data_IF_804203810268
#
_entry.id   IF_804203810268
#
_cell.length_a   1.000
_cell.length_b   1.000
_cell.length_c   1.000
_cell.angle_alpha   90.00
_cell.angle_beta   90.00
_cell.angle_gamma   90.00
#
_symmetry.space_group_name_H-M   'P 1'
#
loop_
_entity.id
_entity.type
_entity.pdbx_description
1 polymer ?
#
# COMPACT_ATOMS: atom_id res chain seq x y z
N UNK A 1 21.79 -8.91 29.20
CA UNK A 1 20.33 -9.25 29.15
C UNK A 1 19.83 -10.32 30.20
N UNK A 2 18.78 -9.85 30.39
CA UNK A 2 17.85 -10.65 31.56
C UNK A 2 16.57 -10.66 31.18
N UNK A 3 16.06 -11.97 30.53
CA UNK A 3 15.00 -12.53 29.68
C UNK A 3 13.90 -12.43 30.71
N UNK A 4 13.54 -12.09 32.25
CA UNK A 4 12.39 -11.89 32.75
C UNK A 4 12.65 -10.62 33.17
N UNK A 5 13.61 -9.90 33.26
CA UNK A 5 12.98 -8.24 32.76
C UNK A 5 12.80 -7.61 31.54
N UNK A 6 13.22 -8.41 30.53
CA UNK A 6 12.87 -8.18 29.01
C UNK A 6 11.89 -8.58 28.67
N UNK A 7 11.55 -9.66 29.00
CA UNK A 7 10.09 -10.22 28.27
C UNK A 7 9.46 -10.71 29.54
N UNK A 8 8.74 -10.10 30.47
CA UNK A 8 7.79 -10.27 31.55
C UNK A 8 7.07 -10.83 31.02
N UNK A 9 6.14 -10.20 29.75
CA UNK A 9 4.84 -11.17 29.79
C UNK A 9 4.72 -12.42 28.53
N UNK A 10 6.09 -12.42 28.12
CA UNK A 10 6.31 -13.72 27.38
C UNK A 10 7.31 -14.48 27.61
N UNK A 11 7.04 -15.44 28.71
CA UNK A 11 8.21 -16.54 29.31
C UNK A 11 8.57 -17.39 28.24
N UNK A 12 7.75 -17.69 27.58
CA UNK A 12 7.90 -18.95 26.77
C UNK A 12 8.81 -18.39 25.24
N UNK A 13 9.09 -16.86 25.33
CA UNK A 13 9.53 -16.08 23.82
C UNK A 13 11.21 -16.36 23.89
N UNK A 14 12.08 -16.83 24.77
CA UNK A 14 13.14 -17.12 24.64
C UNK A 14 13.66 -18.55 24.35
N UNK A 15 12.90 -19.73 24.99
CA UNK A 15 12.80 -20.83 24.91
C UNK A 15 12.53 -21.24 23.29
N UNK A 16 11.60 -20.47 23.25
CA UNK A 16 11.21 -20.38 21.67
C UNK A 16 12.11 -20.22 20.71
N UNK A 17 12.98 -19.01 21.14
CA UNK A 17 13.87 -18.59 19.86
C UNK A 17 15.61 -20.06 20.01
N UNK A 18 15.19 -20.80 20.91
CA UNK A 18 16.37 -21.60 21.11
C UNK A 18 16.10 -23.28 20.89
N UNK A 19 14.25 -23.43 20.32
CA UNK A 19 14.28 -24.37 19.50
C UNK A 19 12.94 -25.02 20.26
N UNK A 20 12.35 -24.00 21.19
CA UNK A 20 11.13 -24.99 21.88
C UNK A 20 9.95 -24.62 21.11
N UNK A 21 8.28 -25.30 21.14
CA UNK A 21 7.64 -25.09 20.20
C UNK A 21 7.28 -23.48 20.72
N UNK A 22 6.45 -22.95 20.24
CA UNK A 22 5.32 -21.86 20.82
C UNK A 22 4.25 -22.22 21.12
N UNK A 23 3.56 -22.07 22.38
CA UNK A 23 2.25 -22.10 23.30
C UNK A 23 1.31 -22.15 22.13
N UNK A 24 0.43 -23.30 22.25
CA UNK A 24 -0.65 -23.49 21.19
C UNK A 24 -1.41 -22.15 20.79
N UNK A 25 -2.09 -21.38 21.61
CA UNK A 25 -2.83 -20.20 21.54
C UNK A 25 -1.94 -19.02 21.22
N UNK A 26 -0.58 -19.21 20.71
CA UNK A 26 -0.31 -17.87 20.54
C UNK A 26 -0.24 -17.13 19.25
N UNK A 27 -0.47 -15.96 18.74
CA UNK A 27 0.12 -15.99 17.14
C UNK A 27 1.42 -15.91 16.68
N UNK A 28 2.06 -17.09 17.31
CA UNK A 28 3.42 -17.29 16.55
C UNK A 28 3.30 -18.47 16.21
N UNK A 29 2.69 -19.09 17.00
CA UNK A 29 2.10 -20.35 16.49
C UNK A 29 0.79 -20.84 15.53
N UNK A 30 -0.29 -20.15 16.13
CA UNK A 30 -1.09 -19.89 14.74
C UNK A 30 -1.06 -19.43 13.15
N UNK A 31 0.02 -18.49 13.04
CA UNK A 31 0.49 -17.66 11.84
C UNK A 31 1.30 -19.10 11.32
N UNK A 32 2.25 -19.82 11.96
CA UNK A 32 3.27 -20.89 11.73
C UNK A 32 2.27 -21.60 10.31
N UNK A 33 1.38 -21.93 10.56
CA UNK A 33 0.52 -22.92 9.40
C UNK A 33 -0.67 -21.80 8.83
N UNK A 34 -0.20 -20.34 7.82
CA UNK A 34 -0.93 -19.59 7.30
C UNK A 34 -1.58 -19.97 6.12
N UNK A 35 -2.69 -20.53 5.42
CA UNK A 35 -2.89 -21.14 4.14
C UNK A 35 -3.91 -19.86 3.80
N UNK A 36 -4.68 -19.90 2.69
CA UNK A 36 -5.63 -19.55 1.21
C UNK A 36 -6.77 -19.73 2.50
N UNK A 37 -7.25 -20.23 3.51
CA UNK A 37 -8.20 -21.13 3.58
C UNK A 37 -8.78 -20.31 4.81
N UNK A 38 -7.35 -20.32 5.77
CA UNK A 38 -7.65 -19.91 7.14
C UNK A 38 -6.87 -18.14 7.76
N UNK A 39 -6.49 -17.69 6.29
CA UNK A 39 -6.12 -16.25 6.39
C UNK A 39 -6.94 -15.42 6.97
N UNK A 40 -8.26 -15.12 6.57
CA UNK A 40 -9.40 -14.62 6.60
C UNK A 40 -9.89 -14.02 8.22
N UNK A 41 -9.38 -15.66 8.59
CA UNK A 41 -10.40 -15.78 10.25
C UNK A 41 -8.83 -14.95 10.88
N UNK A 42 -7.66 -15.75 10.75
CA UNK A 42 -6.61 -14.88 11.82
C UNK A 42 -6.35 -13.48 11.58
N UNK A 43 -6.70 -12.74 10.61
CA UNK A 43 -6.99 -11.81 10.69
C UNK A 43 -7.84 -10.98 11.02
N UNK A 44 -8.76 -11.76 11.36
CA UNK A 44 -9.92 -11.58 12.48
C UNK A 44 -9.95 -11.27 13.72
N UNK A 45 -9.02 -12.40 14.21
CA UNK A 45 -8.35 -12.60 15.76
C UNK A 45 -6.75 -11.61 15.88
N UNK A 46 -6.10 -11.63 14.98
CA UNK A 46 -4.87 -11.08 15.30
C UNK A 46 -4.57 -9.86 14.15
N UNK A 47 -3.71 -8.67 14.95
CA UNK A 47 -3.05 -8.28 13.94
C UNK A 47 -1.99 -8.54 13.39
N UNK A 48 -2.03 -8.81 12.61
CA UNK A 48 -0.93 -9.60 11.53
C UNK A 48 -0.53 -8.33 10.51
N UNK A 49 1.09 -7.89 10.58
CA UNK A 49 1.85 -7.11 10.12
C UNK A 49 1.63 -7.88 8.18
N UNK A 50 0.98 -6.54 7.38
CA UNK A 50 0.77 -7.07 5.83
C UNK A 50 1.86 -7.63 5.05
N UNK A 51 3.26 -6.94 5.61
CA UNK A 51 4.44 -8.14 4.76
C UNK A 51 4.07 -9.39 4.92
N UNK A 52 3.59 -9.76 6.18
CA UNK A 52 3.36 -11.84 6.54
C UNK A 52 2.30 -11.97 5.09
N UNK A 53 1.29 -11.18 4.91
CA UNK A 53 -0.05 -11.56 4.36
C UNK A 53 0.26 -11.22 2.91
N UNK A 54 1.11 -10.51 2.54
CA UNK A 54 1.65 -9.91 0.99
C UNK A 54 1.75 -11.91 -0.07
N UNK A 55 2.28 -12.68 0.64
CA UNK A 55 1.92 -14.14 0.04
C UNK A 55 0.52 -14.47 -0.21
N UNK A 56 -0.43 -13.96 0.62
CA UNK A 56 -1.93 -14.60 0.18
C UNK A 56 -2.96 -12.99 -0.47
N UNK A 57 -2.01 -12.09 -0.78
CA UNK A 57 -2.77 -11.24 -1.16
C UNK A 57 -4.31 -11.52 -2.53
N UNK A 58 -4.48 -12.71 -3.17
CA UNK A 58 -4.93 -12.71 -3.96
C UNK A 58 -6.29 -13.39 -3.02
N UNK A 59 -6.08 -13.85 -1.72
CA UNK A 59 -7.28 -14.39 -1.46
C UNK A 59 -7.70 -13.95 0.07
N UNK A 60 -7.35 -12.69 0.04
CA UNK A 60 -7.51 -11.59 0.65
C UNK A 60 -9.46 -11.23 0.73
N UNK A 61 -10.38 -11.37 1.64
CA UNK A 61 -11.52 -10.52 1.09
C UNK A 61 -11.74 -9.29 1.29
N UNK A 62 -12.56 -8.40 1.19
CA UNK A 62 -12.24 -7.02 1.16
C UNK A 62 -12.64 -6.57 2.65
N UNK A 63 -13.27 -7.34 4.08
CA UNK A 63 -13.56 -7.45 5.18
C UNK A 63 -11.71 -7.46 5.48
N UNK A 64 -11.48 -8.34 5.66
CA UNK A 64 -9.76 -8.61 6.20
C UNK A 64 -8.96 -7.46 5.22
N UNK A 65 -9.08 -6.85 4.09
CA UNK A 65 -8.38 -5.65 3.38
C UNK A 65 -8.60 -4.61 4.30
N UNK A 66 -9.54 -3.85 4.80
CA UNK A 66 -10.19 -2.92 5.13
C UNK A 66 -9.83 -3.22 6.78
N UNK A 67 -9.63 -4.47 7.45
CA UNK A 67 -9.03 -4.77 8.99
C UNK A 67 -7.85 -4.41 9.09
N UNK A 68 -6.65 -4.74 7.68
CA UNK A 68 -5.16 -4.83 8.06
C UNK A 68 -5.46 -2.91 7.19
N UNK A 69 -5.80 -2.29 6.74
CA UNK A 69 -5.69 -0.68 6.75
C UNK A 69 -6.37 -0.30 8.07
N UNK A 70 -7.12 -0.43 9.11
CA UNK A 70 -7.14 -0.05 10.30
C UNK A 70 -6.41 0.02 11.38
N UNK A 71 -5.20 -1.45 11.61
CA UNK A 71 -4.81 -1.63 12.28
C UNK A 71 -3.34 -1.57 12.16
N UNK A 72 -3.04 -1.07 10.99
CA UNK A 72 -1.20 -1.00 10.45
C UNK A 72 -0.99 0.43 10.95
N UNK A 73 -0.09 0.81 11.59
CA UNK A 73 0.19 1.37 12.25
C UNK A 73 1.11 3.13 11.36
N UNK A 74 1.31 2.65 9.69
CA UNK A 74 1.50 3.80 9.23
C UNK A 74 0.54 3.89 8.26
N UNK A 75 -0.35 4.65 7.48
CA UNK A 75 -0.67 5.40 6.54
C UNK A 75 0.29 4.76 5.15
N UNK A 76 1.32 5.41 5.05
CA UNK A 76 2.38 4.57 3.87
C UNK A 76 2.78 3.58 3.75
N UNK A 77 2.32 2.46 4.52
CA UNK A 77 2.32 0.99 4.63
C UNK A 77 1.45 0.46 3.91
N UNK A 78 0.10 1.58 3.83
CA UNK A 78 -1.10 0.89 3.24
C UNK A 78 -1.11 1.98 1.89
N UNK A 79 -0.79 2.71 1.41
CA UNK A 79 -0.46 3.43 0.35
C UNK A 79 0.63 2.28 -0.49
N UNK A 80 1.67 2.09 0.05
CA UNK A 80 2.71 1.15 -0.78
C UNK A 80 2.20 0.16 -1.28
N UNK A 81 1.25 -0.30 -0.58
CA UNK A 81 0.47 -1.99 -1.24
C UNK A 81 -0.91 -1.90 -1.36
N UNK A 82 -0.94 -0.47 -1.82
CA UNK A 82 -2.60 -0.31 -2.57
C UNK A 82 -3.33 -0.76 -3.21
N UNK A 83 -2.34 -1.39 -4.24
CA UNK A 83 -2.93 -2.10 -5.45
C UNK A 83 -3.05 -3.34 -4.73
N UNK A 84 -2.32 -4.07 -3.74
CA UNK A 84 -2.70 -5.51 -3.22
C UNK A 84 -4.73 -5.36 -2.26
N UNK A 85 -4.42 -4.07 -1.85
CA UNK A 85 -5.22 -3.59 -0.51
C UNK A 85 -6.47 -3.15 -1.57
N UNK A 86 -6.41 -3.24 -2.45
CA UNK A 86 -8.09 -1.78 -3.30
C UNK A 86 -8.87 -2.51 -2.44
N UNK A 87 -9.89 -2.06 -2.12
CA UNK A 87 -11.45 -1.75 -1.83
C UNK A 87 -11.80 -0.93 -1.17
N UNK A 88 -13.20 -0.54 -1.13
CA UNK A 88 -13.89 0.88 -1.20
C UNK A 88 -14.07 1.47 0.51
N UNK A 89 -13.74 0.36 1.16
CA UNK A 89 -13.48 0.60 2.39
C UNK A 89 -11.75 0.54 3.07
N UNK A 90 -11.31 0.32 2.41
CA UNK A 90 -9.62 0.56 2.53
C UNK A 90 -9.88 2.38 2.07
N UNK A 91 -10.30 2.75 0.77
CA UNK A 91 -10.10 4.27 0.90
C UNK A 91 -10.77 5.18 1.69
N UNK A 92 -11.96 5.05 2.11
CA UNK A 92 -12.61 5.65 3.45
C UNK A 92 -11.21 5.57 4.68
N UNK A 93 -10.96 4.00 5.07
CA UNK A 93 -9.67 4.13 6.16
C UNK A 93 -8.76 5.25 5.85
N UNK A 94 -8.59 5.11 4.58
CA UNK A 94 -6.95 5.69 4.45
C UNK A 94 -7.51 7.65 4.25
N UNK A 95 -8.74 7.74 3.74
CA UNK A 95 -9.51 9.13 3.86
C UNK A 95 -9.65 9.91 5.34
N UNK A 96 -10.34 8.85 6.09
CA UNK A 96 -10.33 9.26 7.49
C UNK A 96 -8.89 9.57 8.05
N UNK A 97 -8.17 8.56 8.47
CA UNK A 97 -6.68 8.94 8.79
C UNK A 97 -5.93 10.18 8.26
N UNK A 98 -6.19 9.85 7.19
CA UNK A 98 -5.63 11.89 6.59
C UNK A 98 -6.14 12.86 7.19
N UNK A 99 -7.68 13.10 7.02
CA UNK A 99 -8.87 13.76 7.80
C UNK A 99 -8.47 13.75 9.31
N UNK A 100 -7.84 13.21 10.07
CA UNK A 100 -7.47 13.01 11.22
C UNK A 100 -6.29 13.53 12.05
N UNK A 101 -5.70 13.74 10.45
CA UNK A 101 -4.34 14.17 10.75
C UNK A 101 -3.10 13.38 10.58
N UNK A 102 -3.25 12.30 10.66
CA UNK A 102 -2.07 11.38 9.94
C UNK A 102 -1.19 12.27 8.91
N UNK A 103 0.03 11.97 8.96
CA UNK A 103 1.39 12.55 7.91
C UNK A 103 1.48 11.47 7.07
N UNK A 104 1.36 11.51 5.86
CA UNK A 104 2.49 10.91 4.75
C UNK A 104 3.43 11.57 4.71
N UNK A 105 4.43 10.37 4.66
CA UNK A 105 5.78 10.32 4.89
C UNK A 105 6.44 10.03 3.64
N UNK A 106 5.78 9.50 2.81
CA UNK A 106 6.08 9.24 1.52
C UNK A 106 7.05 10.18 0.94
N UNK A 107 8.79 9.69 0.22
CA UNK A 107 8.89 11.08 -0.76
C UNK A 107 7.62 11.58 -1.77
N UNK A 108 7.98 12.57 -2.09
CA UNK A 108 7.09 13.40 -3.46
C UNK A 108 6.99 12.31 -4.34
N UNK A 109 8.11 12.29 -5.04
CA UNK A 109 7.83 11.23 -6.21
C UNK A 109 7.24 9.86 -6.07
N UNK A 110 7.50 8.95 -4.70
CA UNK A 110 6.21 7.92 -4.67
C UNK A 110 5.09 8.22 -4.45
N UNK A 111 4.61 9.35 -3.82
CA UNK A 111 3.14 9.74 -3.38
C UNK A 111 2.63 9.96 -4.76
N UNK A 112 3.32 10.81 -5.55
CA UNK A 112 3.09 10.94 -6.88
C UNK A 112 2.31 9.94 -7.84
N UNK A 113 3.40 8.66 -7.72
CA UNK A 113 3.09 7.26 -8.66
C UNK A 113 2.04 6.70 -7.88
N UNK A 114 1.83 7.11 -6.23
CA UNK A 114 0.48 6.36 -5.65
C UNK A 114 -0.95 6.84 -6.14
N UNK A 115 -0.74 8.42 -6.26
CA UNK A 115 -1.64 8.87 -6.43
C UNK A 115 -1.82 8.58 -8.21
N UNK A 116 -1.32 8.66 -9.21
CA UNK A 116 -1.40 8.31 -10.54
C UNK A 116 -1.95 6.37 -10.74
N UNK A 117 -1.50 6.03 -9.74
CA UNK A 117 -1.75 4.24 -9.75
C UNK A 117 -3.35 4.29 -9.42
N UNK A 118 -3.94 5.11 -8.37
CA UNK A 118 -5.40 4.94 -7.36
C UNK A 118 -5.87 6.03 -8.44
N UNK A 119 -5.60 6.90 -9.38
CA UNK A 119 -6.13 7.50 -10.28
C UNK A 119 -6.47 6.00 -11.64
N UNK A 120 -5.70 5.46 -12.10
CA UNK A 120 -5.90 4.52 -13.32
C UNK A 120 -6.84 2.90 -13.09
N UNK A 121 -6.55 3.19 -11.61
CA UNK A 121 -7.83 2.20 -10.72
C UNK A 121 -9.28 2.70 -11.14
N UNK A 122 -9.33 3.97 -10.83
CA UNK A 122 -10.60 4.20 -10.55
C UNK A 122 -11.04 4.40 -12.18
N UNK A 123 -10.23 4.99 -13.13
CA UNK A 123 -10.90 5.26 -14.31
C UNK A 123 -10.86 4.74 -15.23
N UNK A 124 -10.24 3.15 -15.11
CA UNK A 124 -10.08 1.94 -16.07
C UNK A 124 -10.01 2.41 -17.40
N UNK A 125 -8.55 3.20 -17.52
CA UNK A 125 -8.20 3.65 -18.90
C UNK A 125 -6.77 2.92 -18.70
N UNK A 126 -6.32 2.20 -19.76
CA UNK A 126 -5.52 1.19 -20.20
C UNK A 126 -4.22 1.67 -20.01
N UNK A 127 -3.88 3.16 -19.59
CA UNK A 127 -2.83 3.79 -20.18
C UNK A 127 -1.52 4.04 -19.70
N UNK A 128 -1.40 2.89 -18.68
CA UNK A 128 0.21 2.29 -17.82
C UNK A 128 0.70 2.27 -18.48
N UNK A 129 2.34 2.68 -18.71
CA UNK A 129 2.91 1.72 -19.04
C UNK A 129 3.68 0.61 -18.32
N UNK A 130 3.86 -0.48 -18.76
CA UNK A 130 4.09 -1.74 -17.96
C UNK A 130 5.26 -1.89 -17.25
N UNK A 131 5.82 -0.64 -17.29
CA UNK A 131 7.23 -0.54 -16.02
C UNK A 131 6.60 -0.48 -14.57
N UNK A 132 5.27 -0.54 -14.27
CA UNK A 132 4.67 -0.82 -12.72
C UNK A 132 4.55 -1.80 -12.24
N UNK A 133 4.14 -2.80 -13.42
CA UNK A 133 3.60 -4.18 -13.07
C UNK A 133 5.17 -5.18 -13.35
N UNK A 134 6.13 -4.75 -13.62
CA UNK A 134 7.54 -5.73 -13.74
C UNK A 134 8.45 -5.23 -12.49
N UNK A 135 8.47 -4.19 -11.48
CA UNK A 135 9.54 -3.76 -10.56
C UNK A 135 9.59 -4.40 -9.14
N UNK A 136 7.99 -5.41 -8.98
CA UNK A 136 8.12 -6.24 -7.73
C UNK A 136 8.18 -7.99 -8.08
N UNK A 137 8.67 -7.92 -10.19
CA UNK A 137 9.44 -9.05 -9.95
C UNK A 137 10.60 -9.59 -10.09
N UNK A 138 11.39 -8.29 -9.92
CA UNK A 138 12.92 -7.95 -10.19
C UNK A 138 13.82 -8.24 -9.15
N UNK A 139 13.04 -8.04 -7.59
CA UNK A 139 13.56 -8.58 -6.31
C UNK A 139 13.34 -9.65 -5.52
N UNK A 140 12.79 -11.00 -6.40
CA UNK A 140 12.25 -11.96 -5.62
C UNK A 140 12.35 -13.47 -6.59
N UNK A 141 13.25 -13.62 -7.14
CA UNK A 141 13.50 -15.30 -7.61
C UNK A 141 13.29 -14.97 -9.39
N UNK A 142 13.75 -16.24 -10.17
CA UNK A 142 13.85 -16.38 -11.18
C UNK A 142 12.78 -17.26 -11.68
N UNK A 143 12.73 -17.23 -12.65
CA UNK A 143 11.76 -18.44 -13.84
C UNK A 143 10.38 -18.87 -13.19
N UNK A 144 9.35 -18.80 -14.04
CA UNK A 144 7.87 -19.19 -14.05
C UNK A 144 7.09 -18.64 -14.89
N UNK A 145 6.28 -19.60 -16.19
CA UNK A 145 5.73 -19.27 -17.02
C UNK A 145 4.20 -19.11 -16.60
N UNK A 146 3.71 -17.77 -17.39
CA UNK A 146 2.30 -17.15 -17.30
C UNK A 146 1.30 -18.00 -17.12
N UNK A 147 -0.30 -17.65 -17.34
CA UNK A 147 -1.49 -17.41 -17.27
C UNK A 147 -2.14 -18.01 -16.23
N UNK A 148 -3.45 -17.32 -15.85
CA UNK A 148 -3.96 -16.26 -16.82
C UNK A 148 -5.11 -15.35 -15.76
N UNK A 149 -5.34 -14.50 -16.48
CA UNK A 149 -6.44 -13.29 -16.08
C UNK A 149 -8.38 -14.21 -15.99
N UNK A 150 -8.41 -14.54 -14.91
CA UNK A 150 -9.31 -14.83 -14.29
C UNK A 150 -10.95 -13.96 -14.73
N UNK A 151 -11.46 -14.35 -15.68
CA UNK A 151 -13.05 -13.69 -16.21
C UNK A 151 -13.52 -12.10 -15.23
N UNK A 152 -13.31 -11.22 -16.06
CA UNK A 152 -14.33 -10.09 -15.24
C UNK A 152 -15.93 -11.28 -15.96
N UNK A 153 -16.96 -11.09 -15.02
CA UNK A 153 -18.21 -10.99 -14.81
C UNK A 153 -18.94 -11.36 -13.50
N UNK A 154 -18.75 -9.97 -12.95
CA UNK A 154 -19.92 -10.34 -11.49
C UNK A 154 -19.38 -8.99 -10.67
N UNK A 155 -19.87 -7.85 -11.30
CA UNK A 155 -20.69 -6.23 -10.95
C UNK A 155 -21.51 -5.39 -10.72
N UNK A 156 -22.60 -6.13 -10.37
CA UNK A 156 -23.72 -5.57 -10.15
C UNK A 156 -24.13 -5.01 -8.71
N UNK A 157 -23.94 -4.18 -9.26
CA UNK A 157 -25.08 -2.81 -7.82
C UNK A 157 -24.43 -2.64 -6.90
N UNK A 158 -23.14 -2.36 -6.16
CA UNK A 158 -23.20 -1.67 -4.91
C UNK A 158 -23.16 -0.45 -5.49
N UNK A 159 -23.94 0.72 -4.72
CA UNK A 159 -23.79 2.14 -4.89
C UNK A 159 -22.63 2.27 -4.26
N UNK A 160 -21.54 2.68 -5.12
CA UNK A 160 -20.01 3.04 -4.84
C UNK A 160 -19.94 4.59 -4.27
N UNK A 161 -19.89 4.39 -2.71
CA UNK A 161 -19.71 5.17 -1.54
C UNK A 161 -18.42 5.94 -2.33
N UNK A 162 -18.82 6.60 -3.19
CA UNK A 162 -17.85 7.80 -4.27
C UNK A 162 -16.24 8.30 -2.78
N UNK A 163 -15.72 7.50 -2.68
CA UNK A 163 -14.80 7.72 -1.97
C UNK A 163 -13.63 8.98 -1.77
N UNK A 164 -13.47 10.11 -1.55
CA UNK A 164 -12.54 11.03 -1.75
C UNK A 164 -11.06 10.85 -1.41
N UNK A 165 -11.09 10.11 -1.46
CA UNK A 165 -9.18 9.54 -1.07
C UNK A 165 -8.04 10.09 -1.72
N UNK A 166 -9.27 10.08 -3.44
CA UNK A 166 -7.75 10.72 -3.91
C UNK A 166 -8.07 12.15 -4.20
N UNK A 167 -9.13 12.76 -3.64
CA UNK A 167 -9.30 14.11 -3.33
C UNK A 167 -8.11 14.53 -2.42
N UNK A 168 -8.42 14.18 -1.03
CA UNK A 168 -7.58 14.00 -0.22
C UNK A 168 -5.95 13.93 -0.25
N UNK A 169 -5.64 12.69 -1.10
CA UNK A 169 -4.12 12.92 -1.58
C UNK A 169 -3.54 13.33 -2.30
N UNK A 170 -4.60 14.45 -3.58
CA UNK A 170 -4.28 15.82 -3.95
C UNK A 170 -4.03 16.95 -3.16
N UNK A 171 -4.48 17.06 -2.35
CA UNK A 171 -4.34 18.09 -1.10
C UNK A 171 -2.96 17.92 -0.29
N UNK A 172 -2.45 16.59 -0.01
CA UNK A 172 -1.11 16.42 0.43
C UNK A 172 -0.36 16.23 -0.14
N UNK A 173 -0.49 16.49 -1.66
CA UNK A 173 0.68 16.31 -2.56
C UNK A 173 1.15 17.82 -2.94
N UNK A 174 -0.05 18.24 -3.30
CA UNK A 174 0.06 20.05 -3.55
C UNK A 174 0.90 20.78 -2.29
N UNK A 175 0.78 20.11 -0.98
CA UNK A 175 1.15 20.64 -0.10
C UNK A 175 2.98 20.32 0.21
N UNK A 176 2.97 19.06 0.27
CA UNK A 176 4.59 18.54 -0.11
C UNK A 176 5.26 19.37 -1.09
N UNK A 177 4.57 19.48 -2.58
CA UNK A 177 5.21 20.09 -3.66
C UNK A 177 5.39 21.39 -3.06
N UNK A 178 5.10 22.36 -2.42
CA UNK A 178 5.25 23.68 -2.00
C UNK A 178 6.24 23.67 -1.07
N UNK A 179 6.59 22.43 -0.56
CA UNK A 179 7.84 22.82 0.39
C UNK A 179 9.25 22.32 -0.32
N UNK A 180 9.19 22.04 -1.64
CA UNK A 180 10.37 21.47 -2.58
C UNK A 180 11.26 22.65 -3.12
N UNK A 181 12.04 23.19 -2.77
CA UNK A 181 13.27 24.14 -3.62
C UNK A 181 14.04 23.22 -3.63
N UNK A 182 14.26 23.83 -5.71
CA UNK A 182 15.58 23.76 -5.76
C UNK A 182 15.93 24.90 -6.16
N UNK A 183 17.32 24.95 -5.85
CA UNK A 183 18.19 26.22 -6.01
C UNK A 183 18.47 25.92 -7.75
N UNK A 184 18.25 26.60 -8.50
CA UNK A 184 18.42 26.50 -10.27
C UNK A 184 19.39 27.68 -10.28
N UNK A 185 20.64 27.40 -10.73
CA UNK A 185 21.35 28.79 -11.00
C UNK A 185 20.96 28.79 -12.19
N UNK A 186 21.09 30.51 -12.50
CA UNK A 186 20.89 31.06 -13.51
C UNK A 186 21.40 31.02 -14.83
N UNK A 187 21.14 30.73 -16.07
CA UNK A 187 19.76 31.17 -16.47
C UNK A 187 19.62 29.90 -16.02
N UNK A 188 18.09 30.17 -15.64
CA UNK A 188 16.83 28.80 -16.18
C UNK A 188 16.59 28.64 -17.40
N UNK A 189 16.61 27.77 -18.17
CA UNK A 189 15.98 27.10 -19.19
C UNK A 189 15.33 26.39 -19.03
N UNK A 190 13.83 26.55 -19.46
CA UNK A 190 12.40 25.82 -19.37
C UNK A 190 12.47 25.41 -20.59
N UNK A 191 12.84 24.09 -21.13
CA UNK A 191 12.18 23.64 -22.31
C UNK A 191 10.90 22.66 -21.91
N UNK A 192 9.98 22.57 -22.81
CA UNK A 192 9.00 21.62 -22.87
C UNK A 192 9.18 21.73 -24.17
N UNK A 193 8.48 20.23 -23.92
CA UNK A 193 8.06 19.55 -25.57
C UNK A 193 6.70 20.38 -26.36
N UNK A 194 7.20 20.40 -27.67
CA UNK A 194 5.57 21.03 -28.34
C UNK A 194 4.05 20.53 -28.78
N UNK A 195 4.05 19.86 -26.95
CA UNK A 195 2.53 18.95 -27.52
C UNK A 195 1.55 20.04 -27.46
N UNK A 196 0.55 19.88 -28.38
CA UNK A 196 -0.24 21.04 -28.45
C UNK A 196 -1.60 21.21 -27.02
N UNK A 197 -0.85 21.10 -26.12
CA UNK A 197 -1.52 21.10 -24.18
C UNK A 197 -0.74 21.58 -23.44
N UNK A 198 0.30 22.74 -24.06
CA UNK A 198 1.18 23.18 -23.57
C UNK A 198 1.89 24.74 -23.84
N UNK A 199 1.33 25.62 -23.65
CA UNK A 199 1.45 27.05 -24.40
C UNK A 199 2.73 28.11 -24.05
N UNK A 200 3.88 27.83 -23.25
CA UNK A 200 4.94 28.27 -23.29
C UNK A 200 6.27 27.54 -23.21
N UNK A 201 6.50 28.25 -24.26
CA UNK A 201 8.14 27.25 -24.54
C UNK A 201 9.09 28.00 -23.79
N UNK A 202 9.48 29.57 -23.75
CA UNK A 202 10.46 30.17 -23.03
C UNK A 202 9.92 31.81 -22.81
N UNK A 203 10.38 31.45 -21.27
CA UNK A 203 10.35 32.91 -20.78
C UNK A 203 11.50 33.27 -19.97
N UNK A 204 12.13 34.06 -20.36
CA UNK A 204 13.63 34.07 -19.93
C UNK A 204 13.51 35.44 -18.91
N UNK A 205 13.70 35.85 -17.78
CA UNK A 205 13.39 36.82 -17.40
C UNK A 205 14.80 38.38 -17.75
#
# INVERSE_FOLDING_TARGET
FNPTKDFPALPWFLPFCFGTPAPEETMVNLCRDLTAVNINNLIKEFKIPYSHLKQFKEHLNDESKARIASYEEKVDTILWYYEDLECPDVDEIISERIRNGERITLPYGKLMDRLLLIRTLRDNQPDIPTFYRNNEYNRGRGRGRGRGFGNANNRHSLQSKKSTLYSDLISVAETQLQTIKLPLESPVGVLADASYSMEIAIRTA
#
